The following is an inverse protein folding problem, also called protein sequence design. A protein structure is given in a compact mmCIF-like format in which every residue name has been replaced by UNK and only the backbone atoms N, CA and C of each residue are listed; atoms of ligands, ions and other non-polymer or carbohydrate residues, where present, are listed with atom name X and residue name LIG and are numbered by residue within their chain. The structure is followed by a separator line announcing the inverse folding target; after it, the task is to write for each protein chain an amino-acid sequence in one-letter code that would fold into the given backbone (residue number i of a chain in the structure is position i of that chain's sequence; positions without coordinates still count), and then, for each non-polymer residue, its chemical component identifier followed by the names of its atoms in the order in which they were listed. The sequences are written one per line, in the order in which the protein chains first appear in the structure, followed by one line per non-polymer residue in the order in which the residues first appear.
data_IF_323210320979
#
_entry.id   IF_323210320979
#
_cell.length_a   1.000
_cell.length_b   1.000
_cell.length_c   1.000
_cell.angle_alpha   90.00
_cell.angle_beta   90.00
_cell.angle_gamma   90.00
#
_symmetry.space_group_name_H-M   'P 1'
#
loop_
_entity.id
_entity.type
_entity.pdbx_description
1 polymer ?
#
# COMPACT_ATOMS: atom_id res chain seq x y z
N UNK A 1 19.81 82.64 41.45
CA UNK A 1 19.68 82.65 40.22
C UNK A 1 18.40 81.17 39.90
N UNK A 2 17.43 81.65 39.27
CA UNK A 2 16.29 81.25 38.48
C UNK A 2 15.99 79.90 39.41
N UNK A 3 14.57 79.95 39.90
CA UNK A 3 13.18 80.19 40.08
C UNK A 3 12.94 78.88 38.87
N UNK A 4 11.91 78.12 38.79
CA UNK A 4 10.73 77.30 39.94
C UNK A 4 9.81 76.43 38.89
N UNK A 5 9.77 75.46 39.09
CA UNK A 5 8.00 75.02 39.71
C UNK A 5 7.46 73.55 39.22
N UNK A 6 7.15 72.81 40.31
CA UNK A 6 5.97 71.44 40.26
C UNK A 6 5.79 70.28 39.64
N UNK A 7 5.53 69.57 40.63
CA UNK A 7 4.49 68.41 40.42
C UNK A 7 4.95 66.93 40.29
N UNK A 8 4.61 65.70 40.69
CA UNK A 8 4.22 65.37 41.48
C UNK A 8 3.37 63.65 40.95
N UNK A 9 3.35 62.78 42.16
CA UNK A 9 2.88 61.61 42.48
C UNK A 9 3.76 60.22 41.68
N UNK A 10 3.86 59.31 42.23
CA UNK A 10 3.24 57.92 41.74
C UNK A 10 4.80 56.75 42.60
N UNK A 11 4.45 55.93 43.30
CA UNK A 11 3.86 54.89 43.26
C UNK A 11 4.64 53.41 42.89
N UNK A 12 4.84 52.69 43.66
CA UNK A 12 4.93 51.27 43.40
C UNK A 12 4.79 50.59 42.60
N UNK A 13 6.25 49.65 42.12
CA UNK A 13 5.42 48.63 41.38
C UNK A 13 6.85 47.38 41.37
N UNK A 14 7.28 46.78 42.37
CA UNK A 14 7.88 45.11 41.73
C UNK A 14 7.27 44.60 40.41
N UNK A 15 7.81 44.86 39.48
CA UNK A 15 7.37 43.73 38.44
C UNK A 15 7.14 42.65 38.78
N UNK A 16 6.35 41.78 38.92
CA UNK A 16 6.43 40.29 38.66
C UNK A 16 6.06 39.97 37.60
N UNK A 17 6.97 39.21 36.55
CA UNK A 17 6.62 39.34 35.19
C UNK A 17 5.52 37.17 35.42
N UNK A 18 4.23 37.72 35.75
CA UNK A 18 3.41 36.96 34.45
C UNK A 18 3.45 37.15 33.57
N UNK A 19 4.52 35.44 33.20
CA UNK A 19 4.08 35.68 31.93
C UNK A 19 2.81 34.58 31.36
N UNK A 20 1.92 35.34 30.51
CA UNK A 20 1.13 34.51 29.93
C UNK A 20 0.94 33.59 29.71
N UNK A 21 0.51 31.84 30.02
CA UNK A 21 0.74 30.83 29.95
C UNK A 21 -0.69 30.30 28.72
N UNK A 22 -0.06 30.46 27.74
CA UNK A 22 -1.34 30.36 26.49
C UNK A 22 -1.61 28.76 26.35
N UNK A 23 -1.76 27.88 27.62
CA UNK A 23 -1.45 26.16 27.60
C UNK A 23 -2.58 25.75 26.27
N UNK A 24 -4.03 26.35 26.47
CA UNK A 24 -5.11 26.15 25.53
C UNK A 24 -4.96 25.51 24.38
N UNK A 25 -4.12 26.58 23.86
CA UNK A 25 -3.76 26.17 22.24
C UNK A 25 -2.79 25.13 21.71
N UNK A 26 -2.32 24.44 22.36
CA UNK A 26 -1.26 23.37 22.35
C UNK A 26 -2.21 22.18 22.71
N UNK A 27 -3.17 22.12 23.58
CA UNK A 27 -4.10 20.76 23.81
C UNK A 27 -5.11 21.00 22.30
N UNK A 28 -5.26 21.68 21.49
CA UNK A 28 -6.40 21.67 20.55
C UNK A 28 -5.34 20.73 19.57
N UNK A 29 -4.02 21.59 19.22
CA UNK A 29 -3.44 20.49 18.39
C UNK A 29 -2.76 19.75 18.41
N UNK A 30 -3.15 18.64 20.17
CA UNK A 30 -2.94 17.63 19.99
C UNK A 30 -4.11 16.52 19.92
N UNK A 31 -5.34 16.87 20.09
CA UNK A 31 -6.61 16.33 19.85
C UNK A 31 -6.39 16.04 18.34
N UNK A 32 -6.18 16.27 17.79
CA UNK A 32 -5.55 16.27 15.94
C UNK A 32 -4.79 14.91 15.68
N UNK A 33 -3.90 14.88 17.00
CA UNK A 33 -2.42 13.62 16.65
C UNK A 33 -3.17 12.25 16.99
N UNK A 34 -3.55 11.96 15.71
CA UNK A 34 -3.76 10.93 15.87
C UNK A 34 -4.53 10.10 16.73
N UNK A 35 -6.29 9.73 16.48
CA UNK A 35 -7.43 8.76 16.85
C UNK A 35 -6.57 7.80 16.39
N UNK A 36 -5.79 6.85 17.76
CA UNK A 36 -5.29 5.78 17.29
C UNK A 36 -5.38 4.77 16.35
N UNK A 37 -5.29 4.29 15.08
CA UNK A 37 -5.88 4.12 14.13
C UNK A 37 -5.63 2.26 14.65
N UNK A 38 -7.19 1.65 15.03
CA UNK A 38 -7.64 -0.24 15.58
C UNK A 38 -6.40 -0.39 14.41
N UNK A 39 -5.54 -1.38 15.04
CA UNK A 39 -4.79 -2.84 14.06
C UNK A 39 -6.18 -3.33 12.97
N UNK A 40 -5.74 -3.21 11.97
CA UNK A 40 -6.48 -3.55 10.73
C UNK A 40 -5.79 -5.16 10.19
N UNK A 41 -7.30 -6.10 10.02
CA UNK A 41 -6.72 -7.35 9.76
C UNK A 41 -6.03 -7.40 8.38
N UNK A 42 -5.15 -8.42 7.92
CA UNK A 42 -4.23 -8.23 6.98
C UNK A 42 -4.99 -8.81 5.75
N UNK A 43 -6.19 -10.01 6.18
CA UNK A 43 -6.71 -10.36 4.91
C UNK A 43 -8.64 -10.63 5.11
N UNK A 44 -8.93 -10.21 4.01
CA UNK A 44 -10.39 -9.76 3.86
C UNK A 44 -11.05 -11.23 2.90
N UNK A 45 -12.28 -10.98 2.75
CA UNK A 45 -12.95 -11.97 1.56
C UNK A 45 -14.36 -11.72 1.56
N UNK A 46 -15.00 -11.78 0.78
CA UNK A 46 -16.32 -11.26 0.38
C UNK A 46 -17.25 -11.59 -1.05
N UNK A 47 -18.16 -11.21 -1.28
CA UNK A 47 -18.90 -11.99 -2.04
C UNK A 47 -19.58 -10.23 -3.17
N UNK A 48 -19.00 -9.28 -3.54
CA UNK A 48 -19.33 -8.35 -4.37
C UNK A 48 -20.32 -8.47 -5.14
N UNK A 49 -21.43 -7.61 -5.55
CA UNK A 49 -22.72 -7.78 -6.50
C UNK A 49 -21.66 -7.42 -7.93
N UNK A 50 -22.06 -8.20 -9.28
CA UNK A 50 -21.57 -8.27 -10.53
C UNK A 50 -22.88 -7.87 -11.51
N UNK A 51 -22.63 -6.85 -12.22
CA UNK A 51 -23.88 -6.32 -13.13
C UNK A 51 -24.45 -7.49 -13.88
N UNK A 52 -23.82 -8.19 -14.61
CA UNK A 52 -23.82 -9.44 -15.82
C UNK A 52 -23.32 -10.73 -15.36
N UNK A 53 -23.24 -10.94 -14.00
CA UNK A 53 -22.74 -12.26 -13.53
C UNK A 53 -23.53 -12.55 -12.14
N UNK A 54 -23.19 -13.76 -11.61
CA UNK A 54 -23.57 -14.62 -10.24
C UNK A 54 -23.40 -13.39 -8.89
N UNK A 55 -22.02 -12.63 -9.13
CA UNK A 55 -21.27 -11.92 -7.97
C UNK A 55 -19.85 -12.31 -8.20
N UNK A 56 -18.82 -11.54 -7.73
CA UNK A 56 -17.54 -11.65 -7.90
C UNK A 56 -16.99 -11.75 -6.26
N UNK A 57 -16.36 -13.16 -6.41
CA UNK A 57 -15.79 -13.60 -5.22
C UNK A 57 -14.04 -12.88 -5.20
N UNK A 58 -14.06 -11.96 -3.87
CA UNK A 58 -13.14 -11.19 -3.61
C UNK A 58 -12.26 -11.71 -2.43
N UNK A 59 -10.58 -11.71 -2.95
CA UNK A 59 -9.77 -11.96 -1.46
C UNK A 59 -8.87 -10.47 -1.77
N UNK A 60 -8.66 -9.97 -0.43
CA UNK A 60 -8.14 -8.66 -0.35
C UNK A 60 -6.41 -8.88 0.69
N UNK A 61 -5.26 -8.53 0.24
CA UNK A 61 -4.49 -9.27 1.29
C UNK A 61 -3.78 -7.67 1.27
N UNK A 62 -3.44 -7.21 2.64
CA UNK A 62 -3.23 -5.76 3.04
C UNK A 62 -1.68 -6.26 3.78
N UNK A 63 -0.38 -5.91 2.83
CA UNK A 63 1.17 -5.57 3.22
C UNK A 63 1.01 -4.93 4.55
N UNK A 64 2.01 -4.93 5.29
CA UNK A 64 2.27 -4.50 6.80
C UNK A 64 3.58 -3.03 5.78
N UNK A 65 3.92 -3.46 4.49
CA UNK A 65 5.16 -2.53 3.81
C UNK A 65 4.16 -1.52 3.39
N UNK A 66 2.76 -1.86 3.21
CA UNK A 66 1.96 -0.49 2.36
C UNK A 66 1.50 -1.24 0.97
N UNK A 67 1.92 -2.59 0.90
CA UNK A 67 1.39 -3.05 -0.74
C UNK A 67 0.05 -3.98 -0.46
N UNK A 68 -0.36 -4.11 -1.35
CA UNK A 68 -1.69 -5.05 -1.26
C UNK A 68 -1.95 -5.94 -2.44
N UNK A 69 -2.64 -7.16 -2.05
CA UNK A 69 -2.64 -7.87 -3.60
C UNK A 69 -4.41 -8.74 -3.44
N UNK A 70 -5.13 -8.39 -4.37
CA UNK A 70 -6.07 -9.03 -4.85
C UNK A 70 -7.02 -9.71 -5.67
N UNK A 71 -7.28 -10.55 -5.42
CA UNK A 71 -7.83 -11.82 -6.69
C UNK A 71 -9.02 -11.85 -6.76
N UNK A 72 -10.08 -11.65 -7.66
CA UNK A 72 -11.26 -11.60 -7.97
C UNK A 72 -11.69 -12.81 -8.98
N UNK A 73 -12.94 -13.43 -8.32
CA UNK A 73 -13.33 -14.73 -9.21
C UNK A 73 -14.65 -14.43 -9.43
N UNK A 74 -14.93 -14.18 -10.83
CA UNK A 74 -16.51 -13.86 -11.41
C UNK A 74 -16.89 -14.59 -11.64
N UNK A 75 -18.43 -15.07 -10.40
CA UNK A 75 -18.89 -16.38 -10.64
C UNK A 75 -20.06 -16.42 -11.65
N UNK A 76 -20.60 -17.88 -12.71
CA UNK A 76 -20.80 -18.18 -13.34
C UNK A 76 -20.50 -17.70 -14.69
N UNK A 77 -19.31 -17.06 -14.45
CA UNK A 77 -18.77 -17.03 -16.14
C UNK A 77 -17.86 -18.26 -16.26
N UNK A 78 -18.30 -18.65 -17.77
CA UNK A 78 -18.11 -20.29 -18.61
C UNK A 78 -16.85 -19.80 -18.99
N UNK A 79 -16.14 -19.23 -18.51
CA UNK A 79 -14.76 -19.14 -19.32
C UNK A 79 -13.24 -19.16 -18.46
N UNK A 80 -12.26 -20.26 -19.27
CA UNK A 80 -10.69 -19.73 -18.71
C UNK A 80 -10.30 -18.32 -19.11
N UNK A 81 -10.22 -17.74 -17.63
CA UNK A 81 -9.80 -16.24 -16.95
C UNK A 81 -10.95 -15.24 -16.51
N UNK A 82 -11.90 -16.29 -15.96
CA UNK A 82 -12.51 -16.21 -14.59
C UNK A 82 -12.25 -15.08 -13.11
N UNK A 83 -10.81 -15.83 -13.29
CA UNK A 83 -10.40 -15.35 -12.10
C UNK A 83 -8.84 -14.17 -11.96
N UNK A 84 -8.59 -12.95 -11.59
CA UNK A 84 -7.35 -12.11 -11.97
C UNK A 84 -7.02 -11.90 -10.67
N UNK A 85 -5.99 -11.32 -10.92
CA UNK A 85 -5.29 -10.73 -9.62
C UNK A 85 -4.97 -9.57 -10.16
N UNK A 86 -4.57 -8.50 -8.90
CA UNK A 86 -4.35 -7.25 -8.95
C UNK A 86 -3.73 -6.59 -8.23
N UNK A 87 -2.45 -5.72 -7.94
CA UNK A 87 -1.48 -5.58 -6.24
C UNK A 87 -1.60 -4.12 -7.04
N UNK A 88 -1.01 -3.21 -5.79
CA UNK A 88 -0.51 -2.07 -5.81
C UNK A 88 -0.14 -1.56 -4.18
N UNK A 89 -0.52 -0.25 -3.96
CA UNK A 89 -0.02 0.51 -2.91
C UNK A 89 -1.49 0.89 -2.02
N UNK A 90 -1.61 0.42 -1.08
CA UNK A 90 -2.75 1.20 0.14
C UNK A 90 -2.12 2.27 0.89
N UNK A 91 -2.80 3.40 1.03
CA UNK A 91 -3.04 4.51 2.40
C UNK A 91 -4.16 4.28 3.44
N UNK A 92 -3.86 4.36 4.27
CA UNK A 92 -5.28 4.97 5.33
C UNK A 92 -5.62 5.78 6.23
N UNK A 93 -6.43 6.14 6.35
CA UNK A 93 -6.73 7.46 6.75
C UNK A 93 -7.74 7.25 8.05
N UNK A 94 -8.01 7.83 9.16
CA UNK A 94 -9.31 7.97 10.04
C UNK A 94 -10.76 6.85 9.53
N UNK A 95 -10.63 7.88 8.27
CA UNK A 95 -11.99 7.13 7.93
C UNK A 95 -11.75 6.26 6.58
N UNK A 96 -11.01 6.81 5.54
CA UNK A 96 -11.04 5.37 4.42
C UNK A 96 -9.73 4.66 4.01
N UNK A 97 -9.64 3.47 3.60
CA UNK A 97 -8.76 2.83 3.32
C UNK A 97 -8.59 3.30 1.88
N UNK A 98 -7.83 3.47 0.66
CA UNK A 98 -7.88 3.53 -0.38
C UNK A 98 -6.72 2.82 -0.51
N UNK A 99 -7.09 2.18 -1.73
CA UNK A 99 -6.28 1.06 -2.88
C UNK A 99 -6.08 1.54 -4.30
N UNK A 100 -4.63 1.35 -4.34
CA UNK A 100 -3.97 2.22 -5.80
C UNK A 100 -3.17 0.63 -6.33
N UNK A 101 -3.75 0.56 -7.53
CA UNK A 101 -3.21 -0.27 -7.94
C UNK A 101 -2.23 -0.04 -9.43
N UNK A 102 -1.39 -1.53 -9.62
CA UNK A 102 -0.44 -1.01 -10.35
C UNK A 102 -0.76 -0.28 -11.63
N UNK A 103 -1.77 0.11 -11.99
CA UNK A 103 -1.93 1.10 -12.94
C UNK A 103 -2.35 1.95 -12.82
N UNK A 104 -2.29 2.57 -11.50
CA UNK A 104 -2.84 3.65 -10.77
C UNK A 104 -4.41 3.63 -10.44
N UNK A 105 -5.22 3.18 -10.90
CA UNK A 105 -6.45 3.09 -10.43
C UNK A 105 -7.16 3.11 -8.92
N UNK A 106 -8.05 4.04 -8.63
CA UNK A 106 -8.52 3.74 -7.04
C UNK A 106 -9.37 3.63 -6.86
N UNK A 107 -9.52 2.31 -5.71
CA UNK A 107 -10.28 2.16 -5.40
C UNK A 107 -10.72 1.77 -3.64
N UNK A 108 -11.65 2.15 -3.02
CA UNK A 108 -12.30 2.99 -2.22
C UNK A 108 -13.37 2.05 -0.50
N UNK A 109 -12.69 2.41 0.62
CA UNK A 109 -12.73 1.42 1.34
C UNK A 109 -13.52 2.34 2.53
N UNK A 110 -14.20 2.03 3.27
CA UNK A 110 -13.88 2.09 5.03
C UNK A 110 -13.91 1.19 6.26
N UNK A 111 -13.87 1.43 7.11
CA UNK A 111 -14.19 0.00 8.38
C UNK A 111 -15.66 0.55 8.72
N UNK A 112 -16.47 -0.43 8.58
CA UNK A 112 -17.80 -0.99 9.34
C UNK A 112 -17.94 -2.13 10.19
N UNK A 113 -17.77 -1.45 11.52
CA UNK A 113 -17.91 -1.72 12.52
C UNK A 113 -16.10 -2.91 12.00
N UNK A 114 -15.93 -4.81 12.23
CA UNK A 114 -15.37 -5.56 12.16
C UNK A 114 -15.13 -5.55 10.38
N UNK A 115 -16.35 -5.05 9.61
CA UNK A 115 -16.03 -5.34 8.11
C UNK A 115 -15.09 -4.11 7.63
N UNK A 116 -15.16 -4.51 6.62
CA UNK A 116 -14.47 -3.42 5.32
C UNK A 116 -15.40 -3.21 4.25
N UNK A 117 -16.25 -2.22 4.29
CA UNK A 117 -17.42 -1.80 3.29
C UNK A 117 -16.11 -1.11 1.78
N UNK A 118 -16.94 -1.54 0.74
CA UNK A 118 -16.75 -0.78 -0.39
C UNK A 118 -17.09 0.44 -0.98
N UNK A 119 -16.59 1.81 -1.20
CA UNK A 119 -17.34 2.89 -1.36
C UNK A 119 -17.06 3.14 -3.01
N UNK A 120 -18.10 3.99 -3.20
CA UNK A 120 -18.09 4.42 -4.51
C UNK A 120 -16.49 5.40 -4.91
N UNK A 121 -16.58 5.14 -6.48
CA UNK A 121 -15.55 6.12 -7.21
C UNK A 121 -15.05 7.49 -6.43
N UNK A 122 -15.97 7.94 -5.97
CA UNK A 122 -15.51 9.72 -4.98
C UNK A 122 -14.93 9.43 -3.67
N UNK A 123 -15.38 7.80 -3.46
CA UNK A 123 -15.34 7.35 -2.17
C UNK A 123 -16.12 8.13 -1.13
N UNK A 124 -17.48 7.88 -1.50
CA UNK A 124 -18.76 7.92 -0.92
C UNK A 124 -19.15 6.72 -0.64
N UNK A 125 -20.51 6.66 0.75
CA UNK A 125 -21.07 5.23 1.16
C UNK A 125 -21.99 4.97 -0.44
N UNK A 126 -22.13 3.95 -0.69
CA UNK A 126 -23.08 3.33 -1.67
C UNK A 126 -24.00 2.93 -0.93
N UNK A 127 -25.42 3.90 -1.91
CA UNK A 127 -26.44 3.50 -1.08
C UNK A 127 -26.84 2.40 -2.34
N UNK A 128 -27.43 0.99 -2.11
CA UNK A 128 -27.96 -0.16 -2.56
C UNK A 128 -28.72 -1.05 -1.44
N UNK A 129 -29.40 -1.72 -2.12
CA UNK A 129 -30.01 -3.14 -1.24
C UNK A 129 -28.78 -4.33 -1.31
N UNK A 130 -27.89 -4.39 -2.14
CA UNK A 130 -27.22 -5.25 -2.82
C UNK A 130 -25.64 -5.32 -1.20
N UNK A 131 -24.98 -5.95 -1.00
CA UNK A 131 -23.81 -6.08 0.17
C UNK A 131 -22.64 -5.77 -0.44
N UNK A 132 -22.04 -4.71 -0.18
CA UNK A 132 -20.48 -4.22 -0.58
C UNK A 132 -19.40 -4.82 0.41
N UNK A 133 -19.70 -5.32 1.25
CA UNK A 133 -19.01 -5.58 2.71
C UNK A 133 -17.68 -6.96 2.20
N UNK A 134 -16.35 -6.97 3.17
CA UNK A 134 -15.96 -7.61 3.08
C UNK A 134 -15.33 -7.91 4.14
N UNK A 135 -15.63 -9.11 4.84
CA UNK A 135 -15.21 -10.06 6.09
C UNK A 135 -13.69 -9.92 6.61
N UNK A 136 -12.95 -10.10 7.54
CA UNK A 136 -11.38 -10.38 7.73
C UNK A 136 -11.97 -11.55 8.28
N UNK A 137 -10.88 -12.04 7.67
CA UNK A 137 -9.96 -13.76 7.61
C UNK A 137 -8.89 -13.73 7.98
N UNK A 138 -8.35 -15.30 7.95
CA UNK A 138 -6.94 -15.36 8.15
C UNK A 138 -6.90 -16.61 7.04
N UNK A 139 -6.01 -15.77 5.53
CA UNK A 139 -5.88 -16.21 4.32
C UNK A 139 -4.53 -16.09 3.95
N UNK A 140 -3.81 -17.04 3.01
CA UNK A 140 -2.55 -16.47 2.35
C UNK A 140 -2.94 -15.60 1.41
N UNK A 141 -1.29 -15.30 0.95
CA UNK A 141 -1.54 -14.88 -0.22
C UNK A 141 -2.20 -15.35 -1.18
N UNK A 142 -2.76 -14.51 -2.55
CA UNK A 142 -3.19 -15.36 -3.92
C UNK A 142 -1.83 -15.50 -4.87
N UNK A 143 -1.97 -17.00 -5.27
CA UNK A 143 -1.00 -16.98 -6.09
C UNK A 143 -1.19 -16.80 -7.61
N UNK A 144 -2.67 -16.15 -8.25
CA UNK A 144 -3.00 -15.75 -9.24
C UNK A 144 -2.12 -15.06 -10.13
N UNK A 145 -1.29 -15.76 -11.06
CA UNK A 145 -0.39 -14.60 -12.17
C UNK A 145 -0.78 -13.51 -11.94
N UNK A 146 0.18 -12.41 -12.21
CA UNK A 146 -0.38 -11.04 -12.45
C UNK A 146 0.59 -10.41 -13.10
N UNK A 147 0.25 -10.03 -14.35
CA UNK A 147 1.60 -8.66 -14.79
C UNK A 147 2.20 -8.10 -13.84
N UNK A 148 3.07 -8.27 -14.02
CA UNK A 148 4.46 -7.19 -13.45
C UNK A 148 5.52 -6.88 -14.40
N UNK A 149 5.73 -5.40 -13.87
CA UNK A 149 6.60 -4.47 -14.51
C UNK A 149 8.20 -4.11 -13.62
N UNK A 150 9.09 -4.35 -13.66
CA UNK A 150 10.03 -3.93 -12.70
C UNK A 150 11.64 -4.35 -13.09
N UNK A 151 12.32 -3.56 -12.53
CA UNK A 151 14.13 -3.35 -12.63
C UNK A 151 14.14 -4.56 -11.78
N UNK A 152 14.92 -6.01 -12.93
CA UNK A 152 15.84 -7.23 -12.33
C UNK A 152 16.85 -6.68 -11.89
N UNK A 153 17.39 -7.16 -10.83
CA UNK A 153 18.77 -7.71 -11.07
C UNK A 153 19.18 -8.91 -9.73
N UNK A 154 19.81 -9.64 -10.78
CA UNK A 154 20.74 -11.22 -10.24
C UNK A 154 21.99 -10.58 -9.88
N UNK A 155 22.78 -10.90 -8.67
CA UNK A 155 23.82 -10.98 -8.13
C UNK A 155 24.16 -11.77 -6.88
N UNK A 156 25.15 -12.46 -6.85
CA UNK A 156 25.63 -13.82 -5.52
C UNK A 156 24.24 -14.14 -5.10
N UNK A 157 24.44 -15.18 -6.27
CA UNK A 157 22.93 -16.23 -6.22
C UNK A 157 21.87 -15.76 -5.92
N UNK A 158 21.39 -14.37 -5.57
CA UNK A 158 20.31 -13.73 -5.26
C UNK A 158 19.66 -13.19 -6.29
N UNK A 159 18.47 -12.90 -6.40
CA UNK A 159 17.63 -12.27 -7.14
C UNK A 159 16.57 -11.49 -7.03
N UNK A 160 16.64 -10.08 -7.49
CA UNK A 160 15.25 -9.21 -6.71
C UNK A 160 15.14 -7.98 -7.93
N UNK A 161 13.69 -7.87 -7.95
CA UNK A 161 12.75 -7.33 -8.19
C UNK A 161 12.06 -5.84 -7.72
N UNK A 162 12.53 -5.04 -8.42
CA UNK A 162 11.75 -3.70 -7.94
C UNK A 162 11.18 -3.11 -8.66
N UNK A 163 9.54 -3.63 -8.13
CA UNK A 163 8.52 -3.26 -8.92
C UNK A 163 8.49 -1.72 -9.76
N UNK A 164 7.60 -1.21 -10.76
CA UNK A 164 7.97 -0.03 -11.23
C UNK A 164 6.56 0.58 -10.73
N UNK A 165 5.69 0.01 -10.24
CA UNK A 165 4.16 0.84 -9.95
C UNK A 165 4.33 1.05 -8.51
N UNK A 166 4.90 0.16 -7.86
CA UNK A 166 5.19 -0.02 -5.97
C UNK A 166 6.32 0.72 -5.73
N UNK A 167 7.29 1.07 -6.19
CA UNK A 167 8.82 1.26 -6.37
C UNK A 167 9.40 0.24 -4.94
N UNK A 168 8.68 -0.88 -4.41
CA UNK A 168 9.41 -2.03 -3.39
C UNK A 168 10.04 -2.93 -4.39
N UNK A 169 11.02 -3.20 -3.72
CA UNK A 169 11.90 -4.26 -3.72
C UNK A 169 11.79 -5.78 -3.44
N UNK A 170 11.63 -6.60 -4.11
CA UNK A 170 11.06 -7.88 -3.86
C UNK A 170 12.11 -9.13 -3.92
N UNK A 171 12.21 -10.02 -3.05
CA UNK A 171 13.46 -11.18 -3.83
C UNK A 171 12.64 -12.33 -4.82
N UNK A 172 12.75 -12.78 -5.55
CA UNK A 172 12.84 -13.56 -6.66
C UNK A 172 13.05 -14.69 -6.23
N UNK A 173 11.97 -15.53 -6.59
CA UNK A 173 11.99 -17.22 -6.39
C UNK A 173 13.03 -16.92 -7.88
N UNK A 174 14.52 -17.35 -7.50
CA UNK A 174 15.18 -17.73 -9.02
C UNK A 174 15.17 -18.62 -9.79
N UNK A 175 15.40 -18.59 -10.95
CA UNK A 175 15.20 -19.98 -12.12
C UNK A 175 16.36 -19.68 -13.33
N UNK A 176 16.36 -21.05 -13.63
CA UNK A 176 17.99 -20.81 -14.40
C UNK A 176 17.98 -20.02 -16.01
N UNK A 177 16.23 -20.00 -16.12
CA UNK A 177 16.27 -18.94 -17.32
C UNK A 177 16.07 -17.90 -17.31
N UNK A 178 15.46 -17.25 -15.89
CA UNK A 178 15.65 -15.83 -15.44
C UNK A 178 17.21 -15.43 -15.41
N UNK A 179 18.07 -16.22 -14.60
CA UNK A 179 19.33 -15.93 -14.42
C UNK A 179 19.87 -15.65 -15.75
N UNK A 180 19.91 -16.91 -17.09
CA UNK A 180 20.45 -16.62 -18.44
C UNK A 180 19.96 -15.39 -19.29
N UNK A 181 18.60 -14.77 -19.04
CA UNK A 181 18.01 -14.24 -19.48
C UNK A 181 18.97 -13.01 -19.13
N UNK A 182 19.09 -12.49 -17.75
CA UNK A 182 19.86 -11.27 -17.23
C UNK A 182 21.00 -11.43 -17.73
N UNK A 183 22.20 -12.49 -17.57
CA UNK A 183 23.27 -12.55 -17.76
C UNK A 183 23.58 -12.18 -19.37
N UNK A 184 22.74 -12.49 -20.49
CA UNK A 184 22.75 -12.08 -21.95
C UNK A 184 22.69 -10.58 -22.05
N UNK A 185 21.62 -9.87 -21.17
CA UNK A 185 21.08 -8.72 -21.34
C UNK A 185 21.41 -7.86 -20.76
N UNK A 186 21.98 -7.58 -19.79
CA UNK A 186 23.28 -6.85 -19.09
C UNK A 186 24.10 -6.09 -19.58
N UNK A 187 23.99 -4.88 -19.52
CA UNK A 187 25.25 -4.03 -20.00
C UNK A 187 26.76 -4.42 -19.23
N UNK A 188 26.20 -4.54 -17.72
CA UNK A 188 27.66 -4.55 -16.73
C UNK A 188 27.29 -5.24 -15.58
N UNK A 189 28.05 -5.19 -14.96
CA UNK A 189 27.56 -6.45 -13.57
C UNK A 189 26.57 -5.06 -12.62
N UNK A 190 25.98 -5.89 -12.19
CA UNK A 190 25.63 -5.19 -11.08
C UNK A 190 24.25 -3.93 -11.60
N UNK A 191 24.04 -3.92 -12.86
CA UNK A 191 22.89 -2.87 -13.15
C UNK A 191 21.59 -3.87 -13.67
N UNK A 192 20.63 -3.42 -13.22
CA UNK A 192 19.77 -3.70 -13.10
C UNK A 192 18.98 -3.63 -14.70
N UNK A 193 18.12 -4.70 -15.29
CA UNK A 193 17.17 -4.71 -16.96
C UNK A 193 16.09 -5.05 -16.58
N UNK A 194 15.10 -4.45 -17.20
CA UNK A 194 14.11 -3.81 -17.04
C UNK A 194 13.22 -5.07 -17.28
N UNK A 195 12.25 -5.77 -16.49
CA UNK A 195 11.73 -6.98 -17.06
C UNK A 195 10.42 -6.82 -16.88
N UNK A 196 9.36 -7.47 -17.71
CA UNK A 196 7.63 -7.53 -17.91
C UNK A 196 8.08 -8.83 -17.40
N UNK A 197 6.77 -9.65 -16.89
CA UNK A 197 6.72 -11.04 -16.49
C UNK A 197 5.44 -11.00 -16.07
N UNK A 198 4.75 -12.45 -15.94
CA UNK A 198 3.79 -12.94 -15.52
C UNK A 198 4.46 -13.05 -14.18
N UNK A 199 3.85 -13.44 -12.83
CA UNK A 199 4.24 -13.87 -11.58
C UNK A 199 3.15 -13.49 -10.27
N UNK A 200 3.12 -14.46 -9.32
CA UNK A 200 2.22 -14.28 -7.89
C UNK A 200 3.42 -13.92 -6.89
N UNK A 201 2.69 -13.86 -6.15
CA UNK A 201 3.37 -13.88 -4.47
C UNK A 201 3.21 -14.80 -3.68
N UNK A 202 4.17 -15.59 -3.06
CA UNK A 202 4.70 -16.47 -2.38
C UNK A 202 5.30 -16.27 -0.95
N UNK A 203 4.99 -16.76 -0.02
CA UNK A 203 5.82 -17.04 1.44
C UNK A 203 7.06 -18.15 1.24
N UNK A 204 7.79 -17.46 1.27
CA UNK A 204 9.25 -18.62 1.63
C UNK A 204 9.99 -18.04 2.79
N UNK A 205 10.64 -19.27 3.45
CA UNK A 205 11.67 -19.08 4.24
C UNK A 205 12.91 -18.23 4.64
N UNK A 206 12.86 -16.74 4.84
CA UNK A 206 14.09 -16.25 4.78
C UNK A 206 15.71 -16.93 5.53
N UNK A 207 16.45 -15.34 5.41
CA UNK A 207 17.54 -16.37 6.09
C UNK A 207 17.56 -16.43 7.49
N UNK A 208 17.00 -15.77 8.13
CA UNK A 208 16.75 -15.18 9.48
C UNK A 208 16.16 -16.51 9.85
N UNK A 209 16.37 -17.17 10.81
CA UNK A 209 15.29 -18.31 11.77
C UNK A 209 13.85 -18.43 11.85
N UNK A 210 12.80 -18.56 10.77
CA UNK A 210 11.67 -18.47 11.46
C UNK A 210 11.08 -17.31 10.70
N UNK A 211 11.68 -16.23 10.06
CA UNK A 211 11.26 -14.95 9.22
C UNK A 211 10.47 -15.83 7.97
N UNK A 212 9.21 -15.44 8.11
CA UNK A 212 8.43 -15.64 6.50
C UNK A 212 8.87 -14.42 5.61
N UNK A 213 9.06 -14.06 4.37
CA UNK A 213 9.48 -12.99 3.55
C UNK A 213 8.61 -13.62 2.31
N UNK A 214 8.15 -12.49 1.82
CA UNK A 214 7.12 -12.46 0.47
C UNK A 214 7.91 -12.93 -0.61
N UNK A 215 7.82 -13.02 -1.55
CA UNK A 215 8.76 -13.50 -2.66
C UNK A 215 7.98 -13.33 -4.00
N UNK A 216 8.63 -13.15 -4.77
CA UNK A 216 7.89 -13.29 -6.40
C UNK A 216 8.54 -14.01 -7.40
N UNK A 217 6.99 -15.32 -7.03
CA UNK A 217 7.73 -15.93 -8.17
C UNK A 217 6.77 -15.75 -9.45
N UNK A 218 8.24 -16.46 -11.00
CA UNK A 218 7.80 -16.10 -11.59
C UNK A 218 6.91 -17.04 -12.78
N UNK A 219 6.20 -17.16 -13.19
CA UNK A 219 5.35 -18.52 -13.62
C UNK A 219 5.75 -18.28 -15.05
N UNK A 220 5.46 -16.78 -16.20
CA UNK A 220 5.48 -16.84 -17.82
C UNK A 220 5.99 -15.60 -17.94
N UNK A 221 6.09 -16.02 -19.56
CA UNK A 221 6.21 -14.50 -20.21
C UNK A 221 7.37 -13.80 -19.92
N UNK A 222 8.48 -13.88 -19.38
CA UNK A 222 9.76 -13.17 -19.40
C UNK A 222 10.16 -12.38 -20.29
N UNK A 223 10.47 -11.26 -20.20
CA UNK A 223 10.96 -10.43 -21.31
C UNK A 223 11.51 -9.37 -20.82
N UNK A 224 12.88 -9.76 -20.88
CA UNK A 224 13.84 -8.08 -20.91
C UNK A 224 13.98 -7.11 -21.99
N UNK A 225 14.70 -5.91 -21.00
CA UNK A 225 14.87 -4.67 -22.38
C UNK A 225 15.36 -4.00 -21.87
N UNK A 226 16.44 -4.09 -22.29
CA UNK A 226 17.71 -3.84 -21.54
C UNK A 226 17.55 -2.21 -22.44
N UNK A 227 18.62 -1.12 -21.59
CA UNK A 227 18.65 0.02 -21.73
C UNK A 227 17.39 0.78 -21.43
N UNK A 228 16.14 0.11 -21.03
CA UNK A 228 15.23 0.85 -20.48
C UNK A 228 14.77 1.02 -18.76
N UNK A 229 14.34 2.25 -18.36
CA UNK A 229 13.84 1.95 -17.10
C UNK A 229 12.06 1.92 -17.00
N UNK A 230 11.72 2.21 -15.97
CA UNK A 230 10.14 2.05 -15.46
C UNK A 230 9.51 3.21 -15.88
N UNK A 231 10.03 4.62 -16.29
CA UNK A 231 9.01 5.02 -17.36
C UNK A 231 9.38 5.36 -18.74
N UNK A 232 9.41 4.51 -19.31
CA UNK A 232 9.99 4.10 -20.70
C UNK A 232 8.84 3.75 -21.27
#
# INVERSE_FOLDING_TARGET
MKKAIVAAMAAFSLFALIGCNNRAEVESLQQTRAAELKPMPQSWRGVLPCADCEGIELSLFLEKDGTWVMNQRYQGARAAGATFATYGTWARTADKLVLTDSKGDRSYYRAKGDALEMLDREGNPITSQFNYTLKPVKASLPVTPMPMRGMYLYMADAATFTDCATGKTIPVANTLELERGYLATREAPEKPVLLSVEGHFMQDTGMEEGQQIKVLAVDKMIKFMPGKGCGD
#
